data_IF_769451311006
#
_entry.id   IF_769451311006
#
_cell.length_a   1.000
_cell.length_b   1.000
_cell.length_c   1.000
_cell.angle_alpha   90.00
_cell.angle_beta   90.00
_cell.angle_gamma   90.00
#
_symmetry.space_group_name_H-M   'P 1'
#
loop_
_entity.id
_entity.type
_entity.pdbx_description
1 polymer ?
#
# COMPACT_ATOMS: atom_id res chain seq x y z
N UNK A 1 -18.00 45.20 6.86
CA UNK A 1 -17.30 43.97 7.46
C UNK A 1 -15.96 43.77 7.12
N UNK A 2 -15.13 43.58 7.86
CA UNK A 2 -13.33 43.03 7.76
C UNK A 2 -13.53 41.62 8.45
N UNK A 3 -13.36 40.50 7.39
CA UNK A 3 -13.52 39.32 7.96
C UNK A 3 -11.61 38.94 8.48
N UNK A 4 -11.87 39.09 9.63
CA UNK A 4 -10.53 38.23 10.50
C UNK A 4 -10.26 36.82 10.08
N UNK A 5 -9.30 36.84 8.76
CA UNK A 5 -8.83 35.66 8.69
C UNK A 5 -8.41 34.75 9.93
N UNK A 6 -9.01 33.84 10.53
CA UNK A 6 -8.36 32.87 11.99
C UNK A 6 -7.12 32.56 11.53
N UNK A 7 -6.32 33.02 12.70
CA UNK A 7 -4.88 32.75 12.84
C UNK A 7 -4.71 31.48 13.04
N UNK A 8 -4.68 30.06 11.98
CA UNK A 8 -4.57 28.94 12.42
C UNK A 8 -3.26 28.82 13.95
N UNK A 9 -3.12 28.57 15.09
CA UNK A 9 -1.87 28.21 15.60
C UNK A 9 -1.55 26.99 15.16
N UNK A 10 -0.44 26.50 14.28
CA UNK A 10 0.17 24.85 14.21
C UNK A 10 1.30 25.52 15.58
N UNK A 11 0.97 24.46 16.41
CA UNK A 11 1.93 24.27 17.10
C UNK A 11 3.07 23.19 17.06
N UNK A 12 4.25 23.49 16.36
CA UNK A 12 5.01 22.34 16.39
C UNK A 12 4.90 21.12 17.33
N UNK A 13 5.45 20.43 16.70
CA UNK A 13 5.30 19.31 18.39
C UNK A 13 7.22 19.50 18.41
N UNK A 14 6.79 19.50 19.92
CA UNK A 14 8.29 19.31 20.72
C UNK A 14 8.83 17.71 20.25
N UNK A 15 9.88 17.98 19.73
CA UNK A 15 10.46 16.50 19.62
C UNK A 15 10.98 15.86 21.02
N UNK A 16 9.95 15.06 21.37
CA UNK A 16 10.22 14.52 23.24
C UNK A 16 11.87 14.13 23.19
N UNK A 17 12.16 14.93 23.94
CA UNK A 17 14.06 14.31 24.71
C UNK A 17 14.00 12.58 24.70
N UNK A 18 15.23 12.62 23.67
CA UNK A 18 15.12 11.18 24.01
C UNK A 18 15.74 10.50 24.94
N UNK A 19 14.60 10.20 25.80
CA UNK A 19 15.42 9.43 27.41
C UNK A 19 15.87 8.22 27.13
N UNK A 20 17.22 8.18 27.12
CA UNK A 20 18.03 6.81 27.26
C UNK A 20 17.45 6.19 28.33
N UNK A 21 16.49 5.51 27.99
CA UNK A 21 15.91 4.20 28.74
C UNK A 21 15.69 3.13 27.67
N UNK A 22 16.75 1.83 27.68
CA UNK A 22 16.64 1.02 26.28
C UNK A 22 16.11 0.93 25.40
N UNK A 23 16.46 1.63 24.37
CA UNK A 23 16.35 1.35 23.16
C UNK A 23 15.01 0.45 22.52
N UNK A 24 13.79 1.84 22.56
CA UNK A 24 12.75 1.14 22.26
C UNK A 24 13.00 1.31 19.99
N UNK A 25 12.30 0.16 19.84
CA UNK A 25 12.26 0.14 18.48
C UNK A 25 11.46 1.45 18.02
N UNK A 26 12.02 1.92 16.72
CA UNK A 26 11.36 3.60 16.79
C UNK A 26 10.07 3.88 16.37
N UNK A 27 9.35 3.26 16.04
CA UNK A 27 7.49 3.12 15.56
C UNK A 27 7.12 2.89 16.76
N UNK A 28 7.62 2.76 17.69
CA UNK A 28 6.50 2.53 18.85
C UNK A 28 6.27 3.91 20.12
N UNK A 29 5.09 4.63 19.54
CA UNK A 29 5.18 6.09 19.57
C UNK A 29 5.22 7.26 18.77
N UNK A 30 5.85 6.92 17.44
CA UNK A 30 6.31 7.42 16.26
C UNK A 30 4.88 8.09 15.82
N UNK A 31 5.30 9.54 15.38
CA UNK A 31 4.03 10.54 14.69
C UNK A 31 4.64 9.93 13.35
N UNK A 32 3.76 9.76 12.38
CA UNK A 32 4.06 9.79 10.79
C UNK A 32 2.86 10.98 10.12
N UNK A 33 3.62 11.41 9.38
CA UNK A 33 2.46 12.63 8.72
C UNK A 33 2.08 11.73 7.14
N UNK A 34 0.81 11.28 6.87
CA UNK A 34 0.95 11.08 5.87
C UNK A 34 0.68 12.03 4.94
N UNK A 35 1.11 11.59 3.42
CA UNK A 35 0.86 12.42 2.32
C UNK A 35 0.11 11.67 1.23
N UNK A 36 -0.88 12.67 0.67
CA UNK A 36 -1.70 11.63 -0.13
C UNK A 36 -1.10 12.63 -1.87
N UNK A 37 -0.38 12.37 -2.50
CA UNK A 37 0.65 12.24 -3.70
C UNK A 37 0.29 13.61 -4.20
N UNK A 38 -1.05 12.96 -4.89
CA UNK A 38 -1.89 14.03 -5.52
C UNK A 38 -2.31 15.03 -5.66
N UNK A 39 -2.13 15.63 -4.05
CA UNK A 39 -2.63 16.69 -3.52
C UNK A 39 -1.70 17.15 -3.09
N UNK A 40 -0.41 16.91 -2.93
CA UNK A 40 0.43 17.60 -1.45
C UNK A 40 1.44 18.81 -2.29
N UNK A 41 1.72 18.58 -3.35
CA UNK A 41 3.01 19.28 -4.48
C UNK A 41 2.81 19.06 -5.70
N UNK A 42 2.67 19.68 -6.69
CA UNK A 42 2.97 20.03 -7.74
C UNK A 42 4.00 20.40 -8.45
N UNK A 43 5.18 19.84 -8.99
CA UNK A 43 6.28 19.94 -9.46
C UNK A 43 6.41 20.05 -10.90
N UNK A 44 5.69 20.09 -11.80
CA UNK A 44 5.64 20.02 -13.48
C UNK A 44 4.70 20.57 -13.61
N UNK A 45 3.47 21.38 -13.38
CA UNK A 45 2.78 22.12 -13.43
C UNK A 45 1.44 21.69 -14.49
N UNK A 46 1.68 20.22 -14.43
CA UNK A 46 0.04 19.33 -14.97
C UNK A 46 -0.94 19.35 -13.84
N UNK A 47 -1.36 19.74 -12.56
CA UNK A 47 -1.76 19.93 -11.86
C UNK A 47 -2.12 19.46 -10.61
N UNK A 48 -1.07 17.37 -10.50
CA UNK A 48 -1.49 16.80 -9.81
C UNK A 48 -0.26 17.01 -8.91
N UNK A 49 -0.15 16.71 -7.59
CA UNK A 49 1.18 16.33 -7.31
C UNK A 49 2.22 15.41 -7.36
N UNK A 50 3.35 15.54 -7.02
CA UNK A 50 4.55 14.61 -8.04
C UNK A 50 5.36 13.87 -6.51
N UNK A 51 6.33 13.14 -6.93
CA UNK A 51 6.86 12.85 -5.72
C UNK A 51 8.42 13.91 -6.38
N UNK A 52 8.79 14.06 -7.00
CA UNK A 52 9.51 15.47 -7.12
C UNK A 52 9.40 16.38 -6.04
N UNK A 53 8.02 17.14 -6.61
CA UNK A 53 7.27 17.97 -5.49
C UNK A 53 6.94 17.58 -3.75
N UNK A 54 6.92 16.38 -3.74
CA UNK A 54 6.99 15.70 -1.66
C UNK A 54 8.53 16.01 -1.46
N UNK A 55 9.49 15.40 -2.47
CA UNK A 55 10.80 15.70 -2.19
C UNK A 55 11.34 17.21 -1.83
N UNK A 56 11.07 18.12 -2.57
CA UNK A 56 11.17 19.57 -2.35
C UNK A 56 10.62 20.18 -0.95
N UNK A 57 9.39 19.20 -0.24
CA UNK A 57 8.88 19.65 1.01
C UNK A 57 8.90 19.30 1.90
N UNK A 58 10.25 18.02 1.98
CA UNK A 58 10.61 17.22 2.99
C UNK A 58 10.79 18.13 3.82
N UNK A 59 11.79 19.11 4.47
CA UNK A 59 12.10 20.15 4.88
C UNK A 59 11.29 20.71 5.95
N UNK A 60 10.10 20.86 5.31
CA UNK A 60 8.78 21.50 5.87
C UNK A 60 8.33 20.29 6.76
N UNK A 61 8.38 19.00 6.27
CA UNK A 61 7.66 17.99 7.13
C UNK A 61 8.52 17.82 8.63
N UNK A 62 9.96 17.65 7.72
CA UNK A 62 10.94 17.53 8.84
C UNK A 62 10.54 18.87 10.49
N UNK A 63 10.23 19.57 9.70
CA UNK A 63 10.26 20.90 10.66
C UNK A 63 8.84 21.20 11.67
N UNK A 64 7.96 19.79 11.21
CA UNK A 64 6.53 19.72 12.24
C UNK A 64 7.01 18.57 13.21
N UNK A 65 8.19 17.80 13.49
CA UNK A 65 9.06 17.41 14.38
C UNK A 65 7.65 15.58 14.42
N UNK A 66 7.65 15.53 13.28
CA UNK A 66 7.07 14.27 12.97
C UNK A 66 8.37 13.26 12.56
N UNK A 67 8.27 11.52 12.86
CA UNK A 67 9.08 10.99 13.17
C UNK A 67 9.45 9.83 11.45
N UNK A 68 8.39 10.29 10.79
CA UNK A 68 8.01 9.81 9.39
C UNK A 68 7.22 9.85 8.29
N UNK A 69 7.40 9.67 7.21
CA UNK A 69 6.14 10.28 6.20
C UNK A 69 5.41 8.69 5.93
N UNK A 70 4.34 8.70 5.95
CA UNK A 70 3.71 7.54 5.04
C UNK A 70 2.74 8.26 3.66
N UNK A 71 3.50 7.67 2.18
CA UNK A 71 3.05 7.99 1.37
C UNK A 71 1.85 6.82 0.88
N UNK A 72 0.80 7.55 0.80
CA UNK A 72 -0.51 6.90 -0.06
C UNK A 72 -0.29 6.78 -1.51
N UNK A 73 -0.67 5.49 -2.03
CA UNK A 73 -0.34 4.73 -3.54
C UNK A 73 0.32 5.95 -4.33
N UNK A 74 1.64 5.82 -4.70
CA UNK A 74 2.25 5.95 -6.35
C UNK A 74 2.37 5.30 -7.49
N UNK A 75 2.54 3.94 -7.02
CA UNK A 75 2.43 2.79 -8.12
C UNK A 75 1.50 3.19 -9.18
N UNK A 76 2.00 2.23 -10.27
CA UNK A 76 1.61 2.71 -11.67
C UNK A 76 -0.31 2.04 -11.24
N UNK A 77 -0.89 2.73 -12.27
CA UNK A 77 -2.53 2.67 -12.41
C UNK A 77 -3.09 3.37 -13.14
N UNK A 78 -4.51 2.88 -12.92
CA UNK A 78 -5.43 3.53 -14.21
C UNK A 78 -5.86 5.06 -13.47
N UNK A 79 -5.44 4.48 -12.27
CA UNK A 79 -6.37 5.77 -11.30
C UNK A 79 -7.91 6.30 -11.05
N UNK A 80 -8.46 4.61 -11.53
CA UNK A 80 -9.95 4.47 -11.09
C UNK A 80 -10.03 4.68 -9.53
N UNK A 81 -9.27 4.45 -9.07
CA UNK A 81 -9.75 4.93 -7.40
C UNK A 81 -8.50 5.56 -7.07
N UNK A 82 -7.42 6.42 -7.36
CA UNK A 82 -6.91 7.21 -7.44
C UNK A 82 -5.86 6.47 -6.94
N UNK A 83 -4.87 5.58 -7.44
CA UNK A 83 -4.07 4.74 -6.89
C UNK A 83 -3.77 3.43 -5.97
N UNK A 84 -5.18 3.16 -5.42
CA UNK A 84 -5.64 1.61 -5.56
C UNK A 84 -5.99 1.23 -5.98
N UNK A 85 -6.17 1.11 -7.03
CA UNK A 85 -6.38 0.03 -8.33
C UNK A 85 -4.58 -0.58 -8.97
N UNK A 86 -4.16 -0.81 -8.24
CA UNK A 86 -2.02 -0.93 -9.04
C UNK A 86 -2.60 -2.10 -10.25
N UNK A 87 -1.79 -1.44 -11.15
CA UNK A 87 -1.68 -2.45 -12.35
C UNK A 87 -0.14 -2.72 -12.57
N UNK A 88 1.06 -2.26 -11.56
CA UNK A 88 1.76 -2.61 -11.50
C UNK A 88 2.55 -2.53 -10.11
N UNK A 89 3.23 -3.48 -9.28
CA UNK A 89 3.56 -3.15 -8.09
C UNK A 89 5.05 -2.91 -7.69
N UNK A 90 4.98 -3.10 -8.80
CA UNK A 90 6.94 -2.68 -9.07
C UNK A 90 7.32 -1.86 -9.48
N UNK A 91 6.68 -0.73 -9.54
CA UNK A 91 7.20 0.49 -10.57
C UNK A 91 6.60 1.87 -10.43
N UNK A 92 6.10 3.20 -10.24
CA UNK A 92 6.12 4.40 -10.15
C UNK A 92 4.90 4.73 -11.15
N UNK A 93 4.12 5.20 -10.43
CA UNK A 93 3.32 5.99 -12.18
C UNK A 93 3.89 7.13 -12.56
N UNK A 94 3.57 6.74 -13.93
CA UNK A 94 4.61 8.43 -14.70
C UNK A 94 3.35 9.91 -14.13
N UNK A 95 2.34 9.89 -13.75
CA UNK A 95 2.44 10.69 -13.11
C UNK A 95 2.87 11.75 -12.21
N UNK A 96 3.27 10.57 -11.28
CA UNK A 96 4.05 10.61 -9.77
C UNK A 96 5.65 10.81 -10.00
N UNK A 97 6.01 10.09 -11.38
CA UNK A 97 7.64 10.34 -11.51
C UNK A 97 8.09 9.05 -11.91
N UNK A 98 9.24 8.75 -11.75
CA UNK A 98 9.94 7.29 -12.27
C UNK A 98 10.40 7.11 -10.65
N UNK A 99 10.90 5.79 -10.48
CA UNK A 99 11.58 5.25 -10.05
C UNK A 99 13.07 5.96 -8.63
N UNK A 100 13.85 6.53 -9.41
CA UNK A 100 14.29 7.38 -9.67
C UNK A 100 14.38 8.34 -8.60
N UNK A 101 13.03 8.93 -8.74
CA UNK A 101 12.73 9.98 -7.73
C UNK A 101 11.95 9.53 -6.54
N UNK A 102 11.92 8.40 -6.35
CA UNK A 102 11.51 7.84 -5.08
C UNK A 102 12.81 7.74 -4.62
N UNK A 103 13.96 7.17 -5.35
CA UNK A 103 14.84 6.86 -4.17
C UNK A 103 15.53 8.32 -4.04
N UNK A 104 15.33 9.37 -4.89
CA UNK A 104 15.90 10.56 -4.19
C UNK A 104 14.88 10.78 -3.20
N UNK A 105 13.99 10.84 -3.07
CA UNK A 105 12.76 11.27 -2.08
C UNK A 105 13.17 10.09 -0.64
N UNK A 106 13.83 9.25 -0.96
CA UNK A 106 13.94 7.64 0.59
C UNK A 106 15.21 8.44 1.07
N UNK A 107 16.11 8.94 -0.06
CA UNK A 107 17.90 9.73 0.05
C UNK A 107 17.53 11.06 1.31
N UNK A 108 16.47 12.01 0.51
CA UNK A 108 16.32 13.19 1.40
C UNK A 108 15.47 13.16 2.90
N UNK A 109 14.48 12.24 2.94
CA UNK A 109 14.13 12.00 3.85
C UNK A 109 14.64 11.04 4.88
N UNK A 110 15.81 10.34 5.09
CA UNK A 110 16.76 9.58 5.80
C UNK A 110 17.93 10.68 6.00
N UNK A 111 18.39 11.55 5.18
CA UNK A 111 19.22 13.12 5.62
C UNK A 111 18.51 13.96 6.67
N UNK A 112 17.20 13.87 6.42
CA UNK A 112 16.32 14.70 7.65
C UNK A 112 15.94 13.80 8.87
N UNK A 113 16.50 13.05 9.03
CA UNK A 113 16.01 11.73 10.24
C UNK A 113 14.69 11.30 9.77
N UNK A 114 13.98 11.84 8.66
CA UNK A 114 12.76 10.97 8.60
C UNK A 114 12.87 9.66 8.19
N UNK A 115 12.15 8.78 8.69
CA UNK A 115 11.53 7.14 7.91
C UNK A 115 10.35 7.38 7.06
N UNK A 116 10.32 6.61 5.72
CA UNK A 116 9.51 6.69 4.95
C UNK A 116 8.90 4.95 4.85
N UNK A 117 7.46 5.33 5.19
CA UNK A 117 6.31 4.31 5.15
C UNK A 117 5.61 4.48 3.51
N UNK A 118 5.21 3.16 3.01
CA UNK A 118 4.25 3.27 1.79
C UNK A 118 3.11 2.61 1.69
N UNK A 119 1.83 2.92 1.03
CA UNK A 119 0.58 1.97 0.98
C UNK A 119 1.08 0.76 0.38
N UNK A 120 0.28 -0.21 0.82
CA UNK A 120 0.75 -1.60 -0.14
C UNK A 120 -0.90 -2.18 -0.18
N UNK A 121 -1.31 -2.28 -1.32
CA UNK A 121 -2.44 -2.94 -1.96
C UNK A 121 -2.85 -4.63 -2.36
N UNK A 122 -2.17 -5.20 -1.31
CA UNK A 122 -2.71 -6.68 -1.92
C UNK A 122 -3.57 -7.75 -1.91
N UNK A 123 -5.09 -6.67 -1.34
CA UNK A 123 -6.17 -7.78 -1.44
C UNK A 123 -6.89 -7.76 -2.66
N UNK A 124 -6.53 -6.76 -3.85
CA UNK A 124 -6.83 -6.51 -5.12
C UNK A 124 -5.87 -6.26 -6.19
N UNK A 125 -5.83 -5.95 -7.33
CA UNK A 125 -5.11 -5.48 -8.55
C UNK A 125 -6.14 -4.30 -9.01
N UNK A 126 -5.91 -4.12 -9.94
CA UNK A 126 -6.25 -3.35 -11.12
C UNK A 126 -6.66 -4.29 -12.00
N UNK A 127 -7.97 -4.59 -12.70
CA UNK A 127 -8.34 -5.22 -14.02
C UNK A 127 -7.40 -4.74 -15.09
N UNK A 128 -6.96 -3.77 -14.91
CA UNK A 128 -5.40 -4.07 -16.41
C UNK A 128 -3.95 -4.60 -16.01
N UNK A 129 -4.11 -5.13 -14.78
CA UNK A 129 -2.78 -5.52 -14.05
C UNK A 129 -2.60 -6.87 -14.59
N UNK A 130 -1.69 -7.26 -15.48
CA UNK A 130 -1.35 -8.29 -16.07
C UNK A 130 -1.66 -9.77 -15.98
N UNK A 131 -1.64 -9.69 -14.07
CA UNK A 131 -2.37 -10.87 -14.00
C UNK A 131 -3.62 -11.23 -14.06
N UNK A 132 -4.96 -10.27 -13.68
CA UNK A 132 -5.54 -9.70 -14.24
C UNK A 132 -6.07 -10.35 -15.29
N UNK A 133 -5.79 -9.55 -16.71
CA UNK A 133 -5.73 -9.87 -18.15
C UNK A 133 -5.25 -11.14 -18.52
N UNK A 134 -4.48 -12.23 -17.56
CA UNK A 134 -3.90 -13.52 -18.07
C UNK A 134 -5.03 -14.16 -17.48
N UNK A 135 -5.54 -14.28 -16.41
CA UNK A 135 -6.09 -14.81 -15.09
C UNK A 135 -7.88 -14.66 -15.62
N UNK A 136 -8.07 -13.83 -16.13
CA UNK A 136 -9.72 -14.20 -17.24
C UNK A 136 -9.54 -14.46 -18.92
N UNK A 137 -8.92 -14.36 -18.79
CA UNK A 137 -8.98 -15.67 -20.48
C UNK A 137 -9.60 -16.53 -20.51
N UNK A 138 -9.25 -17.57 -19.61
CA UNK A 138 -10.39 -18.69 -19.86
C UNK A 138 -10.13 -19.43 -18.06
N UNK A 139 -10.63 -20.61 -18.05
CA UNK A 139 -10.64 -21.56 -16.83
C UNK A 139 -9.35 -22.46 -16.56
N UNK A 140 -8.52 -22.47 -17.39
CA UNK A 140 -6.58 -22.86 -17.09
C UNK A 140 -5.33 -22.57 -17.94
N UNK A 141 -5.62 -21.29 -17.69
CA UNK A 141 -4.40 -20.64 -17.75
C UNK A 141 -3.49 -20.66 -16.14
N UNK A 142 -1.96 -20.32 -16.50
CA UNK A 142 -1.39 -20.14 -15.22
C UNK A 142 -2.11 -19.53 -14.24
N UNK A 143 -2.73 -18.83 -14.70
CA UNK A 143 -2.93 -17.64 -13.66
C UNK A 143 -4.56 -17.74 -13.26
N UNK A 144 -5.61 -18.96 -13.83
CA UNK A 144 -7.05 -19.22 -13.44
C UNK A 144 -7.43 -18.84 -12.27
N UNK A 145 -6.40 -19.28 -10.93
CA UNK A 145 -6.89 -19.10 -9.89
C UNK A 145 -6.91 -18.30 -8.72
N UNK A 146 -5.74 -17.08 -9.36
CA UNK A 146 -5.19 -16.28 -8.92
C UNK A 146 -6.15 -15.28 -8.08
N UNK A 147 -7.44 -15.17 -8.87
CA UNK A 147 -8.22 -14.58 -8.63
C UNK A 147 -9.59 -14.90 -7.88
N UNK A 148 -10.37 -14.44 -6.91
CA UNK A 148 -11.60 -15.31 -6.39
C UNK A 148 -12.72 -15.19 -7.82
N UNK A 149 -12.77 -16.37 -8.78
CA UNK A 149 -13.85 -16.83 -9.51
C UNK A 149 -14.79 -17.84 -8.85
N UNK A 150 -15.98 -17.54 -9.16
CA UNK A 150 -16.67 -18.07 -9.29
C UNK A 150 -18.28 -18.59 -10.27
N UNK A 151 -18.70 -19.41 -9.65
CA UNK A 151 -19.65 -20.16 -11.36
C UNK A 151 -21.15 -19.16 -10.73
N UNK A 152 -22.27 -18.58 -11.65
CA UNK A 152 -23.46 -18.07 -11.57
C UNK A 152 -24.32 -19.48 -10.59
N UNK A 153 -24.98 -18.83 -10.09
CA UNK A 153 -26.22 -19.70 -9.56
C UNK A 153 -27.19 -20.19 -10.58
N UNK A 154 -27.60 -21.57 -10.70
CA UNK A 154 -28.88 -21.87 -11.76
C UNK A 154 -29.67 -20.78 -12.42
N UNK A 155 -30.09 -19.88 -11.36
CA UNK A 155 -30.90 -19.03 -12.30
C UNK A 155 -30.03 -17.67 -12.72
N UNK A 156 -28.69 -17.19 -13.03
CA UNK A 156 -27.61 -16.67 -13.53
C UNK A 156 -27.39 -15.92 -12.52
N UNK A 157 -27.66 -15.84 -11.37
CA UNK A 157 -27.50 -14.55 -9.88
C UNK A 157 -26.04 -15.17 -9.91
N UNK A 158 -25.36 -14.25 -9.42
CA UNK A 158 -24.33 -13.73 -8.81
C UNK A 158 -24.23 -14.79 -7.27
N UNK A 159 -22.91 -15.56 -7.00
CA UNK A 159 -23.12 -16.47 -5.85
C UNK A 159 -23.22 -16.50 -4.74
N UNK A 160 -23.08 -15.32 -4.33
CA UNK A 160 -23.73 -14.86 -3.01
C UNK A 160 -23.91 -13.52 -2.92
N UNK A 161 -24.68 -13.15 -1.77
CA UNK A 161 -25.30 -12.14 -1.15
C UNK A 161 -24.37 -10.58 -1.22
N UNK A 162 -23.08 -10.76 -1.23
CA UNK A 162 -21.70 -9.63 -0.76
C UNK A 162 -22.24 -8.79 -1.79
N UNK A 163 -22.25 -8.07 -1.12
CA UNK A 163 -22.12 -6.15 -1.18
C UNK A 163 -20.36 -5.54 -2.27
N UNK A 164 -20.21 -4.81 -2.82
CA UNK A 164 -19.00 -3.86 -2.85
C UNK A 164 -19.18 -2.49 -1.79
N UNK A 165 -18.50 -2.21 -1.14
CA UNK A 165 -18.67 -1.08 -0.34
C UNK A 165 -18.23 0.32 -1.20
N UNK A 166 -18.26 0.18 -2.79
CA UNK A 166 -18.58 1.18 -3.65
C UNK A 166 -19.93 1.21 -4.47
N UNK A 167 -20.88 -0.04 -4.07
CA UNK A 167 -22.10 0.10 -3.66
C UNK A 167 -22.42 -1.02 -5.58
N UNK A 168 -23.53 -1.86 -5.34
CA UNK A 168 -23.93 -2.47 -5.95
C UNK A 168 -23.38 -4.34 -5.77
N UNK A 169 -23.32 -5.19 -6.19
CA UNK A 169 -22.88 -6.63 -6.26
C UNK A 169 -21.63 -6.42 -6.17
N UNK A 170 -20.92 -7.21 -5.15
CA UNK A 170 -19.27 -7.57 -5.02
C UNK A 170 -18.88 -8.64 -5.86
N UNK A 171 -19.57 -8.90 -7.16
CA UNK A 171 -19.49 -10.15 -8.09
C UNK A 171 -19.95 -9.48 -9.90
N UNK A 172 -18.73 -9.05 -10.32
CA UNK A 172 -18.91 -8.87 -11.46
C UNK A 172 -18.96 -9.89 -12.68
N UNK A 173 -19.33 -10.20 -13.96
CA UNK A 173 -19.64 -11.54 -14.80
C UNK A 173 -18.39 -10.76 -15.93
N UNK A 174 -17.84 -11.99 -16.08
CA UNK A 174 -16.89 -11.89 -17.10
C UNK A 174 -17.56 -13.13 -18.32
N UNK A 175 -17.19 -12.33 -19.41
CA UNK A 175 -18.27 -13.48 -20.34
C UNK A 175 -17.48 -14.47 -21.10
N UNK A 176 -16.12 -14.01 -20.90
CA UNK A 176 -14.92 -14.65 -21.45
C UNK A 176 -14.96 -16.53 -20.74
N UNK A 177 -15.01 -16.38 -19.41
CA UNK A 177 -14.63 -17.76 -18.47
C UNK A 177 -16.53 -18.12 -18.47
N UNK A 178 -17.34 -17.48 -18.46
CA UNK A 178 -18.94 -17.21 -17.96
C UNK A 178 -19.03 -17.83 -16.27
N UNK A 179 -18.29 -16.55 -15.92
CA UNK A 179 -18.07 -17.04 -14.38
C UNK A 179 -18.02 -15.39 -13.95
N UNK A 180 -18.69 -15.16 -12.53
CA UNK A 180 -17.98 -13.91 -11.75
C UNK A 180 -17.04 -13.55 -11.46
N UNK A 181 -16.19 -12.83 -11.53
CA UNK A 181 -15.49 -12.08 -10.21
C UNK A 181 -15.14 -11.32 -8.76
N UNK A 182 -15.15 -11.51 -8.16
CA UNK A 182 -15.39 -10.69 -7.01
C UNK A 182 -14.46 -9.58 -7.16
N UNK A 183 -15.31 -8.50 -6.17
CA UNK A 183 -14.46 -7.16 -6.41
C UNK A 183 -15.42 -6.56 -4.75
N UNK A 184 -14.68 -6.47 -3.79
CA UNK A 184 -15.36 -5.59 -2.54
C UNK A 184 -15.26 -3.82 -2.46
N UNK A 185 -14.42 -3.16 -3.94
CA UNK A 185 -14.42 -1.90 -4.18
C UNK A 185 -14.87 -2.13 -5.38
N UNK A 186 -13.94 -1.06 -6.37
CA UNK A 186 -14.58 -0.96 -7.73
C UNK A 186 -14.48 -2.53 -8.19
N UNK A 187 -15.41 -2.38 -9.52
CA UNK A 187 -15.23 -3.72 -10.49
C UNK A 187 -13.99 -3.34 -11.30
N UNK A 188 -13.27 -2.79 -11.11
CA UNK A 188 -12.05 -2.23 -11.59
C UNK A 188 -10.89 -3.04 -10.67
N UNK A 189 -10.90 -3.22 -9.65
CA UNK A 189 -10.45 -3.68 -8.31
C UNK A 189 -10.70 -5.51 -7.87
N UNK A 190 -10.26 -6.17 -9.06
CA UNK A 190 -10.78 -7.76 -8.72
C UNK A 190 -9.84 -8.14 -7.66
N UNK A 191 -10.51 -8.91 -6.79
CA UNK A 191 -10.35 -9.38 -5.32
C UNK A 191 -8.90 -10.62 -6.00
N UNK A 192 -7.80 -10.78 -5.28
CA UNK A 192 -6.46 -11.36 -5.46
C UNK A 192 -7.37 -12.70 -4.45
N UNK A 193 -6.90 -13.77 -4.95
CA UNK A 193 -7.19 -15.25 -4.12
C UNK A 193 -6.08 -15.47 -3.40
N UNK A 194 -5.80 -14.82 -1.68
CA UNK A 194 -4.84 -14.92 -1.59
C UNK A 194 -4.42 -16.60 -0.66
N UNK A 195 -5.71 -17.64 -0.88
CA UNK A 195 -5.41 -18.90 -0.51
C UNK A 195 -4.82 -19.54 -1.75
N UNK A 196 -4.55 -18.93 -2.39
CA UNK A 196 -3.38 -19.55 -3.83
C UNK A 196 -2.11 -18.90 -3.30
N UNK A 197 -0.88 -20.15 -2.95
CA UNK A 197 0.47 -19.79 -2.58
C UNK A 197 1.20 -19.27 -3.52
N UNK A 198 1.10 -19.35 -4.84
CA UNK A 198 1.44 -18.84 -6.11
C UNK A 198 1.48 -17.43 -6.29
N UNK A 199 -0.09 -16.70 -5.90
CA UNK A 199 -0.33 -15.65 -5.18
C UNK A 199 0.62 -15.33 -4.01
N UNK A 200 0.50 -15.89 -3.02
CA UNK A 200 1.70 -15.62 -1.88
C UNK A 200 3.04 -15.37 -2.15
N UNK A 201 3.15 -16.10 -2.74
CA UNK A 201 4.53 -15.55 -3.21
C UNK A 201 4.71 -14.32 -4.05
N UNK A 202 4.18 -14.39 -4.85
CA UNK A 202 3.93 -12.89 -6.01
C UNK A 202 3.45 -11.48 -5.12
N UNK A 203 2.98 -11.69 -4.17
CA UNK A 203 2.98 -10.32 -3.23
C UNK A 203 4.00 -10.34 -2.53
N UNK A 204 4.63 -11.27 -1.91
CA UNK A 204 6.08 -11.39 -0.95
C UNK A 204 7.49 -10.86 -1.42
N UNK A 205 7.06 -11.14 -3.12
CA UNK A 205 7.90 -10.97 -4.33
C UNK A 205 8.04 -9.23 -4.16
N UNK A 206 6.72 -8.36 -4.96
CA UNK A 206 6.67 -7.22 -4.53
C UNK A 206 6.84 -6.67 -3.06
N UNK A 207 6.91 -7.06 -2.19
CA UNK A 207 7.22 -6.68 -0.88
C UNK A 207 8.43 -6.24 -0.74
N UNK A 208 9.50 -7.57 -1.23
CA UNK A 208 10.54 -7.68 -1.07
C UNK A 208 11.23 -6.76 -2.27
N UNK A 209 10.29 -6.29 -3.53
CA UNK A 209 11.23 -5.03 -4.23
C UNK A 209 11.13 -3.95 -3.57
N UNK A 210 10.56 -3.56 -2.62
CA UNK A 210 9.72 -1.94 -2.08
C UNK A 210 10.60 -1.88 -0.85
N UNK A 211 11.51 -2.65 -0.17
CA UNK A 211 11.47 -2.63 0.94
C UNK A 211 13.33 -2.79 1.35
N UNK A 212 13.74 -1.14 1.72
CA UNK A 212 15.11 -1.38 1.55
C UNK A 212 15.86 -2.06 2.51
N UNK A 213 15.20 -3.23 3.28
CA UNK A 213 15.72 -4.07 4.23
C UNK A 213 15.06 -5.74 3.43
N UNK A 214 16.29 -5.87 2.46
CA UNK A 214 16.05 -7.56 1.71
C UNK A 214 15.62 -8.08 2.62
N UNK A 215 16.34 -8.45 3.50
CA UNK A 215 16.01 -9.77 4.76
C UNK A 215 14.78 -9.79 5.27
N UNK A 216 13.81 -8.92 5.12
CA UNK A 216 12.81 -9.12 5.88
C UNK A 216 12.95 -9.49 7.26
N UNK A 217 14.71 -9.62 7.90
CA UNK A 217 14.36 -10.53 8.92
C UNK A 217 13.22 -11.32 9.84
N UNK A 218 13.14 -12.62 9.97
CA UNK A 218 11.82 -12.91 10.92
C UNK A 218 12.79 -13.68 12.34
N UNK A 219 12.50 -13.31 13.38
CA UNK A 219 13.33 -13.89 14.29
C UNK A 219 12.83 -15.28 14.27
N UNK A 220 14.79 -15.94 13.98
CA UNK A 220 14.33 -17.24 14.19
C UNK A 220 13.61 -17.98 15.29
N UNK A 221 12.82 -19.01 15.36
CA UNK A 221 12.20 -19.79 16.15
C UNK A 221 12.84 -19.99 17.82
N UNK A 222 12.18 -19.56 18.66
CA UNK A 222 12.84 -19.64 19.93
C UNK A 222 12.97 -21.13 20.24
N UNK A 223 13.99 -21.54 21.00
CA UNK A 223 14.35 -22.66 20.64
C UNK A 223 14.25 -23.52 22.96
N UNK A 224 13.81 -22.53 23.52
CA UNK A 224 13.52 -22.63 24.72
C UNK A 224 12.07 -22.61 25.07
N UNK A 225 11.65 -23.71 25.91
CA UNK A 225 10.40 -23.86 26.40
C UNK A 225 9.89 -22.89 27.40
N UNK A 226 10.03 -21.61 27.60
CA UNK A 226 9.09 -20.89 27.79
C UNK A 226 7.50 -20.59 27.75
N UNK A 227 6.71 -19.71 28.59
CA UNK A 227 5.19 -20.08 28.60
C UNK A 227 5.27 -19.18 27.10
N UNK A 228 4.53 -19.26 26.47
CA UNK A 228 4.43 -18.73 24.75
C UNK A 228 2.59 -18.48 24.63
N UNK A 229 2.39 -17.08 24.90
CA UNK A 229 0.43 -16.88 24.78
C UNK A 229 0.42 -16.29 23.24
N UNK A 230 1.44 -15.78 22.67
CA UNK A 230 0.89 -15.33 21.04
C UNK A 230 2.41 -15.47 20.04
N UNK A 231 2.28 -15.84 18.87
CA UNK A 231 3.20 -16.14 17.69
C UNK A 231 4.35 -15.47 17.71
N UNK A 232 4.45 -13.99 18.69
CA UNK A 232 5.69 -13.43 18.34
C UNK A 232 6.70 -14.08 19.52
N UNK A 233 6.02 -14.72 20.76
CA UNK A 233 6.59 -15.26 21.96
C UNK A 233 7.25 -16.85 21.17
N UNK A 234 7.19 -17.02 20.04
CA UNK A 234 7.71 -18.27 19.74
C UNK A 234 8.82 -17.96 18.75
N UNK A 235 9.48 -16.95 19.14
CA UNK A 235 10.55 -15.98 18.09
C UNK A 235 11.53 -15.87 18.91
N UNK A 236 12.80 -16.09 18.44
CA UNK A 236 14.20 -15.63 19.29
C UNK A 236 14.27 -13.93 18.93
N UNK A 237 14.05 -13.32 19.50
CA UNK A 237 14.49 -11.74 19.08
C UNK A 237 15.65 -11.02 19.05
N UNK A 238 16.19 -11.66 17.84
CA UNK A 238 17.22 -11.28 17.34
C UNK A 238 17.55 -10.16 16.59
N UNK A 239 16.49 -9.94 15.65
CA UNK A 239 15.90 -9.11 14.52
C UNK A 239 14.77 -7.91 15.36
N UNK A 240 15.09 -6.87 15.37
CA UNK A 240 14.37 -5.95 16.04
C UNK A 240 13.33 -5.12 15.32
#
# INVERSE_FOLDING_TARGET
MRFRKPRVNVQTLEHPAVTTEASTVWWKGAVLYQVYPRSFADSNNDGVGDLPGITAHLDHIASLGVDGVWLSPFFTSPMKDFGYDVSDYTDVDPIFGRLEDFDALVARAHELGLKIIIDQVYSHSSDEHPWFRESRQNRINPKADWYVWADAKPDGSPPSNWQSVFGGPAWTWDARRHQYYMHNFLKEQPQLNVANPDVQEALLDAINFAIHDPKLTDNPPLTSNGKRTRPFDFQDKVHN
#
